data_IF_097935027239
#
_entry.id   IF_097935027239
#
_cell.length_a   1.000
_cell.length_b   1.000
_cell.length_c   1.000
_cell.angle_alpha   90.00
_cell.angle_beta   90.00
_cell.angle_gamma   90.00
#
_symmetry.space_group_name_H-M   'P 1'
#
loop_
_entity.id
_entity.type
_entity.pdbx_description
1 polymer ?
#
# COMPACT_ATOMS: atom_id res chain seq x y z
N UNK A 1 45.43 9.00 -9.23
CA UNK A 1 44.54 9.82 -9.01
C UNK A 1 44.77 11.22 -8.10
N UNK A 2 43.94 12.16 -8.39
CA UNK A 2 43.89 13.68 -6.92
C UNK A 2 43.21 13.39 -6.37
N UNK A 3 43.30 14.14 -5.09
CA UNK A 3 42.23 13.91 -3.77
C UNK A 3 41.53 15.21 -4.16
N UNK A 4 40.17 15.14 -4.38
CA UNK A 4 38.90 16.19 -3.99
C UNK A 4 39.08 16.98 -2.75
N UNK A 5 39.56 16.50 -1.81
CA UNK A 5 39.55 16.96 -0.36
C UNK A 5 41.02 18.13 -0.21
N UNK A 6 41.82 17.88 -0.87
CA UNK A 6 43.46 18.53 -0.52
C UNK A 6 44.45 18.63 -1.85
N UNK A 7 43.74 17.98 -3.10
CA UNK A 7 44.70 18.11 -4.19
C UNK A 7 45.97 17.18 -4.29
N UNK A 8 46.07 16.68 -3.41
CA UNK A 8 47.12 15.83 -3.38
C UNK A 8 47.19 14.70 -4.71
N UNK A 9 48.28 14.05 -5.08
CA UNK A 9 48.50 12.93 -5.66
C UNK A 9 48.45 11.85 -5.24
N UNK A 10 47.49 10.70 -5.09
CA UNK A 10 47.11 9.48 -4.83
C UNK A 10 47.18 8.19 -5.77
N UNK A 11 47.48 7.18 -5.80
CA UNK A 11 47.62 6.33 -5.99
C UNK A 11 46.08 5.34 -6.64
N UNK A 12 46.01 4.94 -7.96
CA UNK A 12 44.92 4.42 -7.98
C UNK A 12 44.77 3.05 -7.21
N UNK A 13 43.15 2.96 -6.48
CA UNK A 13 42.80 1.72 -5.55
C UNK A 13 43.31 2.01 -4.42
N UNK A 14 43.53 3.14 -3.85
CA UNK A 14 43.64 3.35 -2.18
C UNK A 14 42.11 3.72 -1.83
N UNK A 15 41.46 3.13 -0.70
CA UNK A 15 40.36 3.74 -0.01
C UNK A 15 40.34 5.01 1.03
N UNK A 16 41.33 5.63 0.95
CA UNK A 16 41.55 6.71 1.78
C UNK A 16 42.53 7.57 1.39
N UNK A 17 42.67 8.85 1.74
CA UNK A 17 43.69 9.53 1.35
C UNK A 17 45.10 9.80 2.41
N UNK A 18 45.93 9.28 2.08
CA UNK A 18 46.89 9.34 3.46
C UNK A 18 47.42 10.72 3.68
N UNK A 19 46.89 11.69 2.70
CA UNK A 19 47.29 13.01 3.33
C UNK A 19 46.29 13.62 4.05
N UNK A 20 45.18 13.53 4.07
CA UNK A 20 43.74 14.01 4.23
C UNK A 20 42.94 13.45 5.48
N UNK A 21 42.61 11.80 4.98
CA UNK A 21 41.91 11.29 5.83
C UNK A 21 40.88 11.09 4.81
N UNK A 22 40.62 11.83 4.17
CA UNK A 22 39.66 11.66 3.00
C UNK A 22 39.36 10.15 1.94
N UNK A 23 38.03 9.64 2.44
CA UNK A 23 38.00 8.42 1.66
C UNK A 23 37.97 8.59 0.26
N UNK A 24 38.29 8.02 -0.43
CA UNK A 24 38.18 8.20 -2.23
C UNK A 24 39.01 6.80 -2.50
N UNK A 25 38.16 6.08 -3.81
CA UNK A 25 38.48 5.18 -4.13
C UNK A 25 37.48 4.12 -3.84
N UNK A 26 36.60 4.16 -3.44
CA UNK A 26 35.01 3.13 -3.74
C UNK A 26 34.01 3.73 -5.23
N UNK A 27 33.90 2.46 -5.95
CA UNK A 27 32.79 2.83 -6.96
C UNK A 27 31.29 2.95 -6.23
N UNK A 28 30.97 4.37 -7.03
CA UNK A 28 30.09 4.76 -6.58
C UNK A 28 28.49 3.82 -7.05
N UNK A 29 28.30 2.86 -6.26
CA UNK A 29 27.69 1.60 -5.83
C UNK A 29 26.86 1.02 -5.35
N UNK A 30 26.85 2.44 -4.37
CA UNK A 30 25.47 1.65 -2.59
C UNK A 30 24.88 2.82 -3.37
N UNK A 31 23.85 2.35 -2.99
CA UNK A 31 22.27 3.56 -2.98
C UNK A 31 22.84 3.96 -1.64
N UNK A 32 23.06 4.88 -1.81
CA UNK A 32 23.25 6.30 -0.61
C UNK A 32 21.97 6.39 -0.52
N UNK A 33 21.50 5.41 0.82
CA UNK A 33 20.13 5.51 0.97
C UNK A 33 19.64 7.44 1.38
N UNK A 34 18.94 8.16 0.26
CA UNK A 34 18.66 9.35 0.29
C UNK A 34 18.14 9.69 1.40
N UNK A 35 18.83 10.24 2.43
CA UNK A 35 18.20 10.57 3.94
C UNK A 35 16.88 11.68 3.42
N UNK A 36 15.80 11.26 4.13
CA UNK A 36 14.75 12.35 3.63
C UNK A 36 15.03 14.26 3.99
N UNK A 37 15.07 14.76 2.95
CA UNK A 37 15.40 15.95 2.91
C UNK A 37 13.99 16.82 3.90
N UNK A 38 14.41 17.18 4.94
CA UNK A 38 13.25 17.72 6.07
C UNK A 38 13.73 19.07 6.08
N UNK A 39 12.77 19.82 5.66
CA UNK A 39 13.20 21.31 5.15
C UNK A 39 12.41 22.11 6.85
N UNK A 40 12.86 22.79 7.45
CA UNK A 40 12.50 23.76 8.35
C UNK A 40 11.07 24.54 8.77
N UNK A 41 9.83 24.27 9.31
CA UNK A 41 8.67 25.10 8.62
C UNK A 41 8.81 26.74 9.26
N UNK A 42 9.73 27.15 9.90
CA UNK A 42 9.98 28.23 10.59
C UNK A 42 11.18 28.92 9.36
N UNK A 43 11.82 28.52 9.29
CA UNK A 43 13.33 29.45 8.12
C UNK A 43 13.35 29.17 7.00
N UNK A 44 12.97 27.76 6.45
CA UNK A 44 12.96 27.43 5.38
C UNK A 44 14.33 26.31 4.79
N UNK A 45 15.16 26.13 6.03
CA UNK A 45 16.69 26.03 5.55
C UNK A 45 16.30 24.24 5.59
N UNK A 46 17.09 23.51 5.05
CA UNK A 46 17.58 22.12 5.23
C UNK A 46 17.96 21.72 6.54
N UNK A 47 17.08 20.97 6.98
CA UNK A 47 17.24 20.18 8.54
C UNK A 47 17.53 17.93 8.33
N UNK A 48 18.02 17.73 9.29
CA UNK A 48 18.60 16.61 9.67
C UNK A 48 17.00 16.10 10.02
N UNK A 49 16.72 14.99 9.64
CA UNK A 49 15.44 14.66 10.06
C UNK A 49 15.12 13.89 11.56
N UNK A 50 16.25 13.46 11.91
CA UNK A 50 16.47 13.13 13.38
C UNK A 50 16.79 14.49 14.54
N UNK A 51 16.99 15.75 14.07
CA UNK A 51 17.38 16.87 14.82
C UNK A 51 15.81 17.71 15.47
N UNK A 52 16.20 17.45 17.16
CA UNK A 52 15.03 17.77 17.86
C UNK A 52 14.54 19.51 17.54
N UNK A 53 16.01 19.93 17.31
CA UNK A 53 15.65 21.25 17.18
C UNK A 53 16.47 21.90 16.13
N UNK A 54 16.10 23.26 15.33
CA UNK A 54 16.50 23.62 13.93
C UNK A 54 17.69 23.86 14.21
N UNK A 55 18.64 23.72 13.35
CA UNK A 55 20.27 24.40 14.11
C UNK A 55 20.51 25.76 13.68
N UNK A 56 19.64 26.52 12.73
CA UNK A 56 19.50 27.75 11.95
C UNK A 56 18.61 28.77 12.60
N UNK A 57 17.25 28.38 13.45
CA UNK A 57 16.95 29.45 13.82
C UNK A 57 15.68 29.00 15.01
N UNK A 58 16.37 27.39 15.89
CA UNK A 58 16.32 27.52 17.45
C UNK A 58 14.70 26.47 17.25
N UNK A 59 14.07 26.82 16.29
CA UNK A 59 12.54 26.34 16.49
C UNK A 59 12.53 24.62 16.76
N UNK A 60 11.97 24.20 17.56
CA UNK A 60 11.69 22.98 18.25
C UNK A 60 10.70 22.06 16.20
N UNK A 61 12.18 21.03 16.10
CA UNK A 61 11.62 20.23 14.90
C UNK A 61 10.66 18.53 15.47
N UNK A 62 9.85 18.34 15.49
CA UNK A 62 9.34 17.33 15.86
C UNK A 62 9.59 15.90 14.34
N UNK A 63 10.31 15.05 14.67
CA UNK A 63 10.74 13.92 13.72
C UNK A 63 9.76 13.38 13.66
N UNK A 64 9.23 13.35 12.16
CA UNK A 64 7.91 13.28 11.22
C UNK A 64 8.05 11.48 11.51
N UNK A 65 7.32 11.09 12.51
CA UNK A 65 7.61 9.51 13.05
C UNK A 65 6.66 9.17 12.38
N UNK A 66 7.09 8.32 11.46
CA UNK A 66 6.30 7.42 10.09
C UNK A 66 4.70 7.02 10.75
N UNK A 67 3.46 7.65 10.42
CA UNK A 67 2.45 7.12 10.74
C UNK A 67 2.24 5.61 9.95
N UNK A 68 1.89 5.07 11.10
CA UNK A 68 2.42 3.21 10.78
C UNK A 68 0.58 3.24 9.73
N UNK A 69 0.85 2.53 9.03
CA UNK A 69 -0.12 2.39 8.00
C UNK A 69 -0.76 1.66 8.45
N UNK A 70 -2.22 1.69 8.01
CA UNK A 70 -3.32 0.46 8.65
C UNK A 70 -3.13 -0.91 8.03
N UNK A 71 -2.11 -1.42 7.93
CA UNK A 71 -2.17 -2.71 7.15
C UNK A 71 -3.45 -3.53 7.54
N UNK A 72 -3.85 -3.47 8.76
CA UNK A 72 -5.07 -4.10 9.36
C UNK A 72 -6.12 -4.64 9.24
N UNK A 73 -6.72 -3.16 8.10
CA UNK A 73 -7.92 -2.28 7.88
C UNK A 73 -8.00 -2.61 6.13
N UNK A 74 -6.78 -2.93 5.71
CA UNK A 74 -6.48 -3.49 3.89
C UNK A 74 -6.81 -5.15 4.54
N UNK A 75 -5.92 -5.71 5.00
CA UNK A 75 -6.05 -6.83 5.47
C UNK A 75 -7.63 -7.38 5.85
N UNK A 76 -8.26 -6.71 6.91
CA UNK A 76 -9.35 -7.01 7.42
C UNK A 76 -10.56 -6.93 6.09
N UNK A 77 -10.37 -5.85 4.75
CA UNK A 77 -11.51 -5.88 3.75
C UNK A 77 -11.39 -7.18 2.52
N UNK A 78 -9.40 -7.34 2.63
CA UNK A 78 -9.32 -8.28 1.66
C UNK A 78 -9.85 -10.10 1.99
N UNK A 79 -9.72 -9.97 3.72
CA UNK A 79 -10.05 -11.26 4.17
C UNK A 79 -11.92 -11.24 4.29
N UNK A 80 -12.59 -9.87 4.17
CA UNK A 80 -13.87 -10.34 3.95
C UNK A 80 -14.10 -10.56 2.61
N UNK A 81 -13.83 -10.17 1.94
CA UNK A 81 -14.03 -10.38 0.05
C UNK A 81 -13.46 -12.44 -0.32
N UNK A 82 -12.29 -12.38 0.54
CA UNK A 82 -12.10 -14.26 0.04
C UNK A 82 -13.37 -14.86 0.96
N UNK A 83 -13.79 -14.29 2.24
CA UNK A 83 -15.02 -15.36 2.75
C UNK A 83 -16.32 -14.87 2.62
N UNK A 84 -16.42 -13.92 1.47
CA UNK A 84 -17.63 -14.33 0.46
C UNK A 84 -17.73 -14.93 -0.74
N UNK A 85 -16.78 -15.77 -0.61
CA UNK A 85 -16.35 -16.50 -2.12
C UNK A 85 -16.72 -17.54 -1.74
N UNK A 86 -16.09 -18.32 0.18
CA UNK A 86 -15.73 -19.21 0.16
C UNK A 86 -17.12 -20.03 1.06
N UNK A 87 -17.93 -19.73 0.89
CA UNK A 87 -19.74 -20.58 0.96
C UNK A 87 -20.14 -21.08 1.96
N UNK A 88 -19.71 -20.13 2.94
CA UNK A 88 -20.52 -20.67 3.97
C UNK A 88 -21.23 -19.38 5.27
N UNK A 89 -22.91 -19.08 4.22
CA UNK A 89 -23.36 -18.32 4.78
C UNK A 89 -23.80 -18.70 6.25
N UNK A 90 -23.59 -18.22 7.59
CA UNK A 90 -24.14 -17.37 8.66
C UNK A 90 -23.17 -16.82 9.83
N UNK A 91 -21.97 -17.05 9.89
CA UNK A 91 -21.31 -17.05 11.17
C UNK A 91 -20.60 -15.65 10.71
N UNK A 92 -20.43 -15.61 9.90
CA UNK A 92 -19.11 -13.90 9.05
C UNK A 92 -19.56 -12.82 9.33
N UNK A 93 -20.75 -12.55 9.46
CA UNK A 93 -21.60 -11.15 9.34
C UNK A 93 -21.27 -10.63 11.02
N UNK A 94 -21.02 -11.25 11.96
CA UNK A 94 -21.06 -10.71 13.45
C UNK A 94 -19.34 -10.47 13.55
N UNK A 95 -19.03 -11.55 13.08
CA UNK A 95 -17.37 -11.06 13.10
C UNK A 95 -16.50 -9.18 12.43
N UNK A 96 -17.14 -9.65 11.44
CA UNK A 96 -17.07 -8.69 10.39
C UNK A 96 -17.65 -7.16 10.87
N UNK A 97 -18.49 -7.30 11.71
CA UNK A 97 -19.08 -5.86 12.35
C UNK A 97 -18.31 -5.61 13.52
N UNK A 98 -17.56 -7.07 14.14
CA UNK A 98 -16.86 -6.79 15.63
C UNK A 98 -15.75 -5.82 15.35
N UNK A 99 -14.72 -6.50 14.00
CA UNK A 99 -13.90 -5.96 13.81
C UNK A 99 -13.83 -4.32 13.14
N UNK A 100 -15.35 -4.10 12.22
CA UNK A 100 -15.98 -2.58 12.05
C UNK A 100 -15.78 -1.66 13.07
N UNK A 101 -16.43 -2.44 14.13
CA UNK A 101 -16.87 -1.55 15.39
C UNK A 101 -15.42 -1.08 15.95
N UNK A 102 -14.22 -1.84 15.91
CA UNK A 102 -12.84 -1.43 16.58
C UNK A 102 -12.09 -0.85 15.67
N UNK A 103 -12.37 -0.63 14.37
CA UNK A 103 -11.39 -0.11 13.62
C UNK A 103 -12.24 1.48 13.76
N UNK A 104 -13.84 1.65 14.12
CA UNK A 104 -14.10 2.87 14.17
C UNK A 104 -13.46 3.34 15.57
N UNK A 105 -13.22 2.78 16.68
CA UNK A 105 -12.72 3.22 17.81
C UNK A 105 -11.28 3.65 17.62
N UNK A 106 -10.75 3.73 16.58
CA UNK A 106 -9.15 3.92 16.18
C UNK A 106 -9.14 4.91 15.27
N UNK A 107 -9.87 5.64 15.16
CA UNK A 107 -10.29 7.04 13.92
C UNK A 107 -8.87 7.81 14.25
N UNK A 108 -8.60 8.53 15.61
CA UNK A 108 -8.35 9.25 16.28
C UNK A 108 -6.29 9.18 15.28
N UNK A 109 -5.74 7.72 14.62
CA UNK A 109 -4.76 7.29 14.57
C UNK A 109 -4.10 7.67 13.11
N UNK A 110 -4.90 7.71 12.61
CA UNK A 110 -4.59 7.87 10.68
C UNK A 110 -4.92 8.85 10.03
N UNK A 111 -3.51 9.38 9.32
CA UNK A 111 -3.70 10.84 8.88
C UNK A 111 -2.60 10.58 7.61
N UNK A 112 -3.05 10.34 6.50
CA UNK A 112 -2.62 10.70 5.15
C UNK A 112 -4.06 10.68 3.93
N UNK A 113 -3.52 11.87 3.41
CA UNK A 113 -4.29 12.42 2.25
C UNK A 113 -4.24 11.95 0.86
N UNK A 114 -4.10 10.85 0.73
CA UNK A 114 -3.78 10.21 -0.81
C UNK A 114 -3.91 9.24 -0.80
N UNK A 115 -2.66 8.62 0.00
CA UNK A 115 -2.68 7.27 -1.02
C UNK A 115 -4.21 6.35 0.12
N UNK A 116 -4.69 6.34 1.19
CA UNK A 116 -5.65 5.81 1.64
C UNK A 116 -6.76 5.67 0.61
N UNK A 117 -6.95 6.85 -0.48
CA UNK A 117 -8.14 7.30 -0.92
C UNK A 117 -7.90 6.37 -2.52
N UNK A 118 -6.91 6.29 -2.76
CA UNK A 118 -6.49 5.69 -4.31
C UNK A 118 -6.53 4.21 -3.95
N UNK A 119 -6.37 3.80 -2.45
CA UNK A 119 -6.29 2.44 -1.86
C UNK A 119 -8.11 1.98 -1.92
N UNK A 120 -8.83 2.84 -1.29
CA UNK A 120 -10.26 2.96 -1.57
C UNK A 120 -10.93 2.94 -2.73
N UNK A 121 -10.74 3.44 -4.17
CA UNK A 121 -11.21 3.93 -5.22
C UNK A 121 -10.65 2.61 -5.75
N UNK A 122 -9.61 1.50 -5.61
CA UNK A 122 -9.20 0.96 -6.08
C UNK A 122 -10.30 -0.63 -5.75
N UNK A 123 -10.33 -0.92 -4.63
CA UNK A 123 -10.75 -1.68 -3.77
C UNK A 123 -12.49 -1.35 -3.99
N UNK A 124 -13.08 -0.17 -4.39
CA UNK A 124 -14.67 0.08 -4.94
C UNK A 124 -14.51 -0.57 -6.20
N UNK A 125 -13.59 -0.37 -6.93
CA UNK A 125 -13.92 -0.51 -8.57
C UNK A 125 -13.43 -2.17 -8.82
N UNK A 126 -12.32 -2.90 -8.15
CA UNK A 126 -12.17 -4.07 -7.69
C UNK A 126 -13.78 -4.82 -7.71
N UNK A 127 -14.63 -4.63 -6.79
CA UNK A 127 -15.86 -5.06 -6.10
C UNK A 127 -16.91 -4.97 -7.01
N UNK A 128 -16.95 -4.00 -8.05
CA UNK A 128 -17.71 -3.49 -8.57
C UNK A 128 -17.57 -4.21 -9.87
N UNK A 129 -16.67 -4.35 -10.81
CA UNK A 129 -16.08 -5.47 -11.92
C UNK A 129 -16.75 -6.77 -11.02
N UNK A 130 -16.54 -7.21 -9.84
CA UNK A 130 -16.42 -8.88 -9.61
C UNK A 130 -17.64 -9.18 -9.65
N UNK A 131 -18.49 -8.16 -8.63
CA UNK A 131 -19.77 -8.37 -8.66
C UNK A 131 -20.77 -8.27 -9.94
N UNK A 132 -20.15 -7.20 -10.98
CA UNK A 132 -21.12 -7.79 -12.29
C UNK A 132 -20.41 -9.11 -13.10
N UNK A 133 -19.47 -9.38 -13.07
CA UNK A 133 -18.95 -10.73 -13.88
C UNK A 133 -20.00 -11.91 -12.64
N UNK A 134 -20.36 -11.77 -11.51
CA UNK A 134 -20.46 -12.69 -10.73
C UNK A 134 -22.19 -12.76 -10.99
N UNK A 135 -23.09 -11.68 -10.95
CA UNK A 135 -23.93 -11.42 -11.38
C UNK A 135 -24.52 -11.89 -12.97
N UNK A 136 -23.50 -11.61 -13.76
CA UNK A 136 -23.40 -12.20 -15.27
C UNK A 136 -23.36 -14.20 -15.48
N UNK A 137 -22.66 -14.37 -14.41
CA UNK A 137 -22.44 -15.47 -14.22
C UNK A 137 -23.61 -16.41 -13.73
N UNK A 138 -24.24 -15.97 -12.86
CA UNK A 138 -25.61 -16.30 -11.96
C UNK A 138 -26.76 -15.82 -13.31
N UNK A 139 -26.95 -15.36 -13.73
CA UNK A 139 -27.68 -15.01 -14.91
C UNK A 139 -27.45 -15.87 -15.89
N UNK A 140 -26.62 -16.39 -16.43
CA UNK A 140 -26.40 -17.73 -17.56
C UNK A 140 -26.46 -18.51 -16.94
N UNK A 141 -25.65 -18.99 -15.63
CA UNK A 141 -26.58 -20.66 -14.75
C UNK A 141 -28.00 -20.44 -14.58
N UNK A 142 -28.76 -19.32 -14.33
CA UNK A 142 -29.93 -19.17 -14.46
C UNK A 142 -30.98 -19.50 -15.54
N UNK A 143 -30.25 -18.69 -16.63
CA UNK A 143 -31.27 -19.49 -17.68
C UNK A 143 -30.87 -20.48 -18.20
N UNK A 144 -29.60 -21.21 -18.50
CA UNK A 144 -29.21 -22.20 -18.61
C UNK A 144 -30.19 -23.44 -18.16
N UNK A 145 -30.10 -23.14 -16.22
CA UNK A 145 -30.89 -24.23 -15.51
C UNK A 145 -32.54 -23.83 -15.81
N UNK A 146 -33.07 -23.09 -16.44
CA UNK A 146 -34.30 -22.84 -16.58
C UNK A 146 -34.53 -23.65 -17.85
N UNK A 147 -33.80 -23.13 -19.05
CA UNK A 147 -33.84 -24.02 -20.32
C UNK A 147 -33.51 -25.03 -20.22
N UNK A 148 -32.79 -26.13 -19.24
CA UNK A 148 -32.20 -27.39 -19.32
C UNK A 148 -33.93 -27.87 -18.56
N UNK A 149 -34.31 -27.34 -17.75
CA UNK A 149 -35.30 -27.29 -16.64
C UNK A 149 -37.13 -27.43 -17.23
N UNK A 150 -37.44 -26.75 -18.60
CA UNK A 150 -38.18 -26.75 -19.29
C UNK A 150 -38.30 -27.62 -20.18
N UNK A 151 -36.97 -27.43 -21.06
CA UNK A 151 -36.76 -28.78 -21.95
C UNK A 151 -37.11 -30.32 -21.88
N UNK A 152 -37.12 -30.60 -20.34
CA UNK A 152 -37.19 -31.69 -19.32
C UNK A 152 -38.46 -32.08 -18.76
N UNK A 153 -38.83 -31.10 -18.29
CA UNK A 153 -40.51 -30.53 -17.83
C UNK A 153 -42.03 -30.66 -19.21
N UNK A 154 -41.57 -29.77 -20.35
CA UNK A 154 -42.37 -29.87 -21.39
C UNK A 154 -41.36 -30.27 -22.76
N UNK A 155 -41.44 -31.76 -22.79
CA UNK A 155 -41.19 -32.18 -23.85
C UNK A 155 -42.10 -32.14 -24.74
N UNK A 156 -41.47 -30.82 -26.16
CA UNK A 156 -41.93 -30.47 -27.41
C UNK A 156 -42.37 -31.56 -28.36
N UNK A 157 -41.83 -32.61 -28.03
CA UNK A 157 -41.99 -34.16 -29.17
C UNK A 157 -42.90 -34.91 -28.59
N UNK A 158 -44.21 -34.81 -27.68
CA UNK A 158 -45.24 -35.44 -28.07
C UNK A 158 -46.62 -35.36 -28.08
N UNK A 159 -47.05 -35.13 -29.43
CA UNK A 159 -47.98 -34.40 -30.06
C UNK A 159 -47.77 -34.43 -32.10
N UNK A 160 -47.16 -35.63 -32.36
CA UNK A 160 -47.23 -35.70 -34.01
C UNK A 160 -47.33 -37.39 -33.65
N UNK A 161 -48.69 -37.96 -34.44
CA UNK A 161 -48.90 -39.19 -34.68
C UNK A 161 -49.07 -40.12 -33.47
#
# INVERSE_FOLDING_TARGET
>A
MYCSHCGKQIDDGVSFCPECGAKVGAPADRPQQDAPRVYCKNCGKEVSPDAALCPNCGAKIEPQNKKPINALGIAGFVLSLISLWGGSVFVVPIVGLILSAIGVAQREKYSSNGFATAGLVISIVTLVFWALMVALIVTGVVTGFFDAFFDAVYPSGAAAF
#
